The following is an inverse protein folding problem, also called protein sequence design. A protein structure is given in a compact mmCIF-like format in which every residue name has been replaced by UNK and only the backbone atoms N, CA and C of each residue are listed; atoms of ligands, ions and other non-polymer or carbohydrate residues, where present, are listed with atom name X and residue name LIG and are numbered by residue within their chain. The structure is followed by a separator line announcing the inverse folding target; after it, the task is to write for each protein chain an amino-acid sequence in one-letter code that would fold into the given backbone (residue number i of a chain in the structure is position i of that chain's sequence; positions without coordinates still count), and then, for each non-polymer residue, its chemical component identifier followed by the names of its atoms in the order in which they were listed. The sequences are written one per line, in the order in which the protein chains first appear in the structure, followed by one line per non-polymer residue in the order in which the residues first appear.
data_IF_504633972974
#
_entry.id   IF_504633972974
#
_cell.length_a   1.000
_cell.length_b   1.000
_cell.length_c   1.000
_cell.angle_alpha   90.00
_cell.angle_beta   90.00
_cell.angle_gamma   90.00
#
_symmetry.space_group_name_H-M   'P 1'
#
loop_
_entity.id
_entity.type
_entity.pdbx_description
1 polymer ?
#
# COMPACT_ATOMS: atom_id res chain seq x y z
N UNK A 1 23.18 -70.55 -3.69
CA UNK A 1 22.82 -71.42 -2.39
C UNK A 1 22.30 -69.81 -1.76
N UNK A 2 21.04 -69.42 -1.38
CA UNK A 2 20.00 -69.99 -1.04
C UNK A 2 18.73 -69.53 -2.25
N UNK A 3 18.10 -70.73 -2.64
CA UNK A 3 17.35 -71.96 -1.86
C UNK A 3 15.90 -71.62 -1.64
N UNK A 4 14.91 -71.52 -2.48
CA UNK A 4 13.06 -71.78 -1.93
C UNK A 4 12.75 -71.94 -3.38
N UNK A 5 11.51 -72.89 -3.72
CA UNK A 5 11.34 -73.74 -4.77
C UNK A 5 9.80 -73.32 -5.70
N UNK A 6 9.69 -74.09 -6.79
CA UNK A 6 8.99 -74.62 -7.46
C UNK A 6 7.86 -75.65 -6.41
N UNK A 7 6.99 -75.44 -6.46
CA UNK A 7 5.76 -76.53 -6.49
C UNK A 7 4.33 -76.26 -6.85
N UNK A 8 4.05 -76.84 -8.25
CA UNK A 8 2.76 -76.84 -8.38
C UNK A 8 3.01 -78.54 -8.90
N UNK A 9 2.19 -79.49 -8.92
CA UNK A 9 0.63 -79.08 -9.24
C UNK A 9 -0.48 -80.37 -8.67
N UNK A 10 -1.82 -80.13 -9.08
CA UNK A 10 -3.03 -81.44 -9.28
C UNK A 10 -3.59 -82.17 -8.20
N UNK A 11 -5.34 -82.19 -8.40
CA UNK A 11 -6.15 -82.51 -9.25
C UNK A 11 -7.36 -82.48 -8.53
N UNK A 12 -8.50 -82.40 -9.38
CA UNK A 12 -9.84 -81.92 -9.43
C UNK A 12 -10.91 -81.46 -8.33
N UNK A 13 -12.01 -80.75 -8.56
CA UNK A 13 -13.29 -80.93 -8.28
C UNK A 13 -14.01 -80.01 -9.51
N UNK A 14 -14.76 -80.76 -10.18
CA UNK A 14 -16.39 -80.05 -10.60
C UNK A 14 -16.64 -78.88 -11.04
N UNK A 15 -17.40 -78.33 -11.82
CA UNK A 15 -18.38 -77.02 -12.12
C UNK A 15 -19.49 -76.82 -12.10
N UNK A 16 -19.60 -75.70 -11.25
CA UNK A 16 -20.87 -75.18 -10.44
C UNK A 16 -21.69 -74.27 -11.30
N UNK A 17 -22.22 -74.29 -11.45
CA UNK A 17 -23.92 -73.49 -12.76
C UNK A 17 -23.97 -72.12 -12.03
N UNK A 18 -24.39 -71.39 -13.39
CA UNK A 18 -24.41 -69.56 -13.40
C UNK A 18 -25.93 -69.93 -12.60
N UNK A 19 -26.03 -68.86 -11.50
CA UNK A 19 -27.09 -67.84 -11.25
C UNK A 19 -26.89 -66.61 -12.01
N UNK A 20 -28.17 -66.29 -12.36
CA UNK A 20 -28.12 -64.71 -12.96
C UNK A 20 -28.34 -63.63 -12.31
N UNK A 21 -27.52 -62.73 -11.96
CA UNK A 21 -27.63 -61.74 -11.20
C UNK A 21 -28.99 -60.57 -11.68
N UNK A 22 -29.72 -60.02 -11.27
CA UNK A 22 -30.56 -59.11 -11.28
C UNK A 22 -30.25 -58.04 -12.20
N UNK A 23 -30.97 -57.16 -13.48
CA UNK A 23 -30.78 -56.35 -13.91
C UNK A 23 -30.90 -55.06 -12.59
N UNK A 24 -29.85 -53.87 -13.46
CA UNK A 24 -30.58 -52.44 -12.65
C UNK A 24 -31.37 -52.15 -13.24
N UNK A 25 -32.15 -51.37 -12.50
CA UNK A 25 -33.11 -50.50 -12.86
C UNK A 25 -32.92 -49.00 -13.19
N UNK A 26 -33.44 -48.28 -14.30
CA UNK A 26 -33.35 -47.25 -14.64
C UNK A 26 -33.31 -45.92 -13.49
N UNK A 27 -32.32 -45.43 -13.17
CA UNK A 27 -31.82 -44.11 -12.36
C UNK A 27 -31.18 -43.27 -13.13
N UNK A 28 -32.15 -42.12 -13.94
CA UNK A 28 -31.47 -41.18 -14.48
C UNK A 28 -30.27 -40.54 -14.60
N UNK A 29 -30.56 -40.49 -16.25
CA UNK A 29 -28.92 -40.15 -17.05
C UNK A 29 -29.44 -39.09 -16.89
N UNK A 30 -28.36 -38.15 -15.96
CA UNK A 30 -27.56 -36.54 -16.20
C UNK A 30 -27.59 -36.55 -17.88
N UNK A 31 -27.76 -35.29 -18.07
CA UNK A 31 -28.01 -34.85 -19.63
C UNK A 31 -25.74 -34.37 -19.68
N UNK A 32 -25.45 -35.42 -20.40
CA UNK A 32 -23.60 -35.62 -20.91
C UNK A 32 -23.65 -34.53 -21.88
N UNK A 33 -24.46 -33.45 -22.14
CA UNK A 33 -24.76 -32.70 -23.44
C UNK A 33 -23.43 -31.48 -23.03
N UNK A 34 -22.91 -31.26 -24.17
CA UNK A 34 -22.00 -29.97 -24.27
C UNK A 34 -22.80 -28.60 -23.84
N UNK A 35 -24.14 -28.66 -24.48
CA UNK A 35 -24.98 -27.96 -23.49
C UNK A 35 -25.30 -27.85 -21.95
N UNK A 36 -25.28 -28.96 -21.42
CA UNK A 36 -25.24 -28.83 -19.89
C UNK A 36 -23.85 -28.53 -19.59
N UNK A 37 -22.87 -28.99 -20.04
CA UNK A 37 -21.27 -28.25 -19.52
C UNK A 37 -21.12 -26.58 -19.73
N UNK A 38 -22.16 -25.74 -20.72
CA UNK A 38 -22.10 -24.66 -21.03
C UNK A 38 -23.18 -23.99 -19.73
N UNK A 39 -24.16 -24.79 -19.49
CA UNK A 39 -25.19 -24.31 -18.36
C UNK A 39 -24.49 -24.70 -17.06
N UNK A 40 -23.40 -25.72 -16.50
CA UNK A 40 -22.66 -25.86 -15.18
C UNK A 40 -22.15 -24.28 -15.57
N UNK A 41 -21.10 -24.76 -16.57
CA UNK A 41 -20.15 -22.97 -16.53
C UNK A 41 -21.28 -21.54 -16.39
N UNK A 42 -21.90 -21.61 -16.88
CA UNK A 42 -22.94 -20.59 -16.54
C UNK A 42 -23.08 -20.50 -15.15
N UNK A 43 -23.95 -21.55 -14.27
CA UNK A 43 -24.17 -21.60 -12.95
C UNK A 43 -23.13 -21.24 -11.67
N UNK A 44 -21.66 -22.12 -12.57
CA UNK A 44 -20.60 -21.97 -11.83
C UNK A 44 -20.32 -20.29 -11.56
N UNK A 45 -20.65 -19.47 -12.55
CA UNK A 45 -20.65 -17.97 -12.57
C UNK A 45 -21.31 -17.17 -11.58
N UNK A 46 -22.36 -17.42 -11.06
CA UNK A 46 -23.40 -17.16 -9.99
C UNK A 46 -23.54 -16.94 -8.63
N UNK A 47 -22.60 -17.57 -8.01
CA UNK A 47 -21.88 -17.78 -7.01
C UNK A 47 -21.20 -16.70 -6.89
N UNK A 48 -20.50 -16.18 -5.63
CA UNK A 48 -19.91 -14.88 -5.64
C UNK A 48 -18.85 -15.50 -5.36
N UNK A 49 -17.65 -14.87 -6.15
CA UNK A 49 -16.45 -15.71 -6.13
C UNK A 49 -15.76 -15.95 -4.76
N UNK A 50 -15.00 -17.14 -4.50
CA UNK A 50 -14.85 -17.63 -3.06
C UNK A 50 -14.37 -16.44 -2.12
N UNK A 51 -13.48 -15.65 -2.77
CA UNK A 51 -12.87 -14.48 -2.28
C UNK A 51 -13.79 -13.51 -1.21
N UNK A 52 -15.09 -13.24 -2.00
CA UNK A 52 -15.88 -12.53 -1.25
C UNK A 52 -17.14 -12.71 -0.35
N UNK A 53 -16.95 -14.91 -0.07
CA UNK A 53 -17.55 -14.66 0.96
C UNK A 53 -17.47 -14.80 2.30
N UNK A 54 -18.30 -14.16 3.36
CA UNK A 54 -17.84 -14.24 4.57
C UNK A 54 -17.85 -12.70 4.68
N UNK A 55 -17.47 -11.45 3.85
CA UNK A 55 -17.99 -10.37 4.17
C UNK A 55 -19.20 -9.40 4.33
N UNK A 56 -19.38 -9.03 4.90
CA UNK A 56 -20.82 -8.06 5.34
C UNK A 56 -20.55 -6.60 4.39
N UNK A 57 -21.68 -6.48 4.66
CA UNK A 57 -22.25 -5.22 3.08
C UNK A 57 -21.62 -4.08 2.92
N UNK A 58 -21.06 -3.60 3.92
CA UNK A 58 -19.80 -2.47 4.01
C UNK A 58 -18.40 -2.94 3.28
N UNK A 59 -18.04 -4.00 3.89
CA UNK A 59 -16.92 -4.51 3.64
C UNK A 59 -16.76 -5.34 1.89
N UNK A 60 -17.74 -5.72 1.45
CA UNK A 60 -18.16 -5.99 -0.11
C UNK A 60 -18.42 -5.09 -0.70
N UNK A 61 -18.74 -3.84 -0.52
CA UNK A 61 -19.21 -2.45 -1.11
C UNK A 61 -17.84 -2.03 -1.36
N UNK A 62 -17.24 -1.64 -0.22
CA UNK A 62 -15.05 -1.48 -0.71
C UNK A 62 -14.75 -2.38 -1.02
N UNK A 63 -14.70 -3.13 -1.51
CA UNK A 63 -13.96 -4.72 -2.25
C UNK A 63 -14.84 -4.42 -3.30
N UNK A 64 -15.77 -4.29 -3.95
CA UNK A 64 -16.24 -3.99 -5.37
C UNK A 64 -16.32 -2.88 -6.14
N UNK A 65 -16.51 -1.83 -4.99
CA UNK A 65 -15.96 -0.13 -5.22
C UNK A 65 -14.29 -0.24 -5.85
N UNK A 66 -14.26 -0.28 -7.60
CA UNK A 66 -12.89 -0.50 -7.32
C UNK A 66 -12.16 0.81 -8.46
N UNK A 67 -13.04 1.35 -8.80
CA UNK A 67 -13.03 2.55 -9.86
C UNK A 67 -12.97 3.98 -8.69
N UNK A 68 -12.21 5.38 -9.00
CA UNK A 68 -11.64 6.31 -8.01
C UNK A 68 -11.77 6.23 -6.64
N UNK A 69 -11.23 7.20 -6.24
CA UNK A 69 -10.86 7.41 -5.16
C UNK A 69 -11.39 6.91 -4.17
N UNK A 70 -11.39 5.85 -2.90
CA UNK A 70 -11.98 5.56 -2.10
C UNK A 70 -11.38 5.24 -0.91
N UNK A 71 -12.09 6.03 0.39
CA UNK A 71 -11.88 5.92 1.26
C UNK A 71 -12.52 4.89 2.74
N UNK A 72 -11.80 4.18 3.27
CA UNK A 72 -12.62 3.46 4.40
C UNK A 72 -12.01 3.74 5.14
N UNK A 73 -13.13 3.96 6.39
CA UNK A 73 -13.13 4.37 7.65
C UNK A 73 -13.28 3.03 8.46
N UNK A 74 -12.42 2.30 9.23
CA UNK A 74 -12.77 1.45 9.84
C UNK A 74 -12.17 1.47 11.45
N UNK A 75 -12.92 0.49 12.20
CA UNK A 75 -12.37 0.98 13.36
C UNK A 75 -11.94 -0.55 14.05
N UNK A 76 -10.50 -0.41 14.93
CA UNK A 76 -9.94 -1.45 15.30
C UNK A 76 -10.57 -3.11 15.40
N UNK A 77 -10.32 -4.50 14.86
CA UNK A 77 -10.80 -5.27 14.38
C UNK A 77 -11.62 -5.62 13.47
N UNK A 78 -12.43 -4.41 12.61
CA UNK A 78 -13.20 -4.59 12.02
C UNK A 78 -12.57 -5.24 10.41
N UNK A 79 -11.54 -5.75 10.07
CA UNK A 79 -10.95 -6.29 9.27
C UNK A 79 -10.63 -5.37 7.98
N UNK A 80 -10.17 -4.04 8.43
CA UNK A 80 -9.43 -3.48 7.11
C UNK A 80 -8.42 -4.31 6.29
N UNK A 81 -7.60 -4.65 6.92
CA UNK A 81 -6.54 -5.72 6.45
C UNK A 81 -6.97 -6.87 5.58
N UNK A 82 -7.89 -7.09 6.14
CA UNK A 82 -8.81 -8.38 4.86
C UNK A 82 -9.54 -7.47 3.89
N UNK A 83 -10.38 -6.35 4.19
CA UNK A 83 -10.64 -5.76 3.18
C UNK A 83 -9.91 -5.44 1.96
N UNK A 84 -9.11 -5.23 2.40
CA UNK A 84 -8.19 -4.12 1.59
C UNK A 84 -7.54 -5.44 0.90
N UNK A 85 -6.66 -6.52 0.93
CA UNK A 85 -6.09 -7.60 0.80
C UNK A 85 -7.45 -8.74 -0.10
N UNK A 86 -8.80 -8.58 -0.32
CA UNK A 86 -9.50 -8.76 -0.87
C UNK A 86 -10.11 -8.10 -1.73
N UNK A 87 -9.75 -7.08 -1.49
CA UNK A 87 -10.41 -5.61 -3.29
C UNK A 87 -8.90 -5.99 -3.80
N UNK A 88 -7.50 -6.35 -3.49
CA UNK A 88 -6.32 -6.71 -4.59
C UNK A 88 -7.03 -8.38 -5.36
N UNK A 89 -7.55 -9.12 -4.80
CA UNK A 89 -8.07 -10.39 -4.85
C UNK A 89 -8.83 -10.12 -6.16
N UNK A 90 -9.98 -9.04 -5.89
CA UNK A 90 -10.68 -8.90 -6.60
C UNK A 90 -10.41 -7.99 -7.92
N UNK A 91 -9.17 -6.96 -7.77
CA UNK A 91 -8.94 -6.48 -8.97
C UNK A 91 -7.88 -7.30 -9.43
N UNK A 92 -7.68 -8.36 -9.15
CA UNK A 92 -6.91 -9.41 -9.91
C UNK A 92 -7.76 -10.07 -11.08
N UNK A 93 -8.72 -10.97 -10.02
CA UNK A 93 -9.50 -11.93 -10.91
C UNK A 93 -10.45 -11.42 -11.58
N UNK A 94 -10.63 -10.25 -11.54
CA UNK A 94 -11.38 -9.19 -12.79
C UNK A 94 -10.72 -8.77 -14.28
N UNK A 95 -9.33 -8.88 -13.88
CA UNK A 95 -8.41 -8.71 -14.87
C UNK A 95 -8.38 -7.25 -15.00
N UNK A 96 -8.69 -6.30 -14.12
CA UNK A 96 -8.71 -4.94 -14.05
C UNK A 96 -7.29 -4.29 -14.07
N UNK A 97 -6.14 -5.05 -13.58
CA UNK A 97 -5.10 -4.95 -13.47
C UNK A 97 -4.04 -6.43 -13.56
N UNK A 98 -2.72 -5.91 -13.54
CA UNK A 98 -1.64 -6.73 -13.86
C UNK A 98 -0.88 -6.41 -12.34
N UNK A 99 -0.42 -7.99 -11.70
CA UNK A 99 0.13 -7.71 -10.49
C UNK A 99 0.95 -6.31 -10.36
N UNK A 100 2.04 -6.22 -11.14
CA UNK A 100 2.86 -4.89 -11.37
C UNK A 100 2.37 -3.74 -11.90
N UNK A 101 0.99 -3.55 -12.07
CA UNK A 101 0.24 -2.33 -11.97
C UNK A 101 -0.21 -2.38 -10.87
N UNK A 102 -0.02 -2.99 -9.48
CA UNK A 102 -0.70 -2.87 -7.69
C UNK A 102 0.15 -2.39 -7.06
N UNK A 103 0.18 -0.70 -6.93
CA UNK A 103 0.81 -0.27 -5.66
C UNK A 103 0.44 -0.47 -4.64
N UNK A 104 0.55 -1.27 -3.00
CA UNK A 104 0.29 -1.91 -2.27
C UNK A 104 1.09 -1.36 -0.71
N UNK A 105 1.14 -0.55 -0.42
CA UNK A 105 1.66 0.13 0.64
C UNK A 105 1.31 -0.12 2.08
N UNK A 106 1.81 -0.75 2.95
CA UNK A 106 1.72 -0.64 4.67
C UNK A 106 3.06 0.34 5.41
N UNK A 107 3.45 0.06 6.66
CA UNK A 107 4.13 1.25 7.64
C UNK A 107 4.98 -0.08 7.59
N UNK A 108 4.96 -1.32 8.07
CA UNK A 108 5.70 -2.11 8.71
C UNK A 108 6.10 -3.74 7.88
N UNK A 109 7.40 -4.31 7.42
CA UNK A 109 7.54 -5.45 7.14
C UNK A 109 6.95 -6.69 7.62
N UNK A 110 6.28 -6.33 8.96
CA UNK A 110 5.25 -7.83 9.30
C UNK A 110 4.41 -7.87 8.47
N UNK A 111 3.66 -6.83 8.08
CA UNK A 111 2.22 -6.25 7.48
C UNK A 111 2.17 -6.56 6.37
N UNK A 112 3.70 -5.97 5.48
CA UNK A 112 3.89 -6.40 4.12
C UNK A 112 3.98 -8.08 4.07
N UNK A 113 4.72 -8.78 4.63
CA UNK A 113 4.51 -10.26 4.78
C UNK A 113 3.12 -10.78 5.00
N UNK A 114 2.62 -10.33 5.79
CA UNK A 114 1.54 -10.66 6.10
C UNK A 114 0.55 -10.81 4.64
N UNK A 115 0.40 -9.57 4.61
CA UNK A 115 -0.17 -8.87 3.08
C UNK A 115 -0.22 -9.74 2.12
N UNK A 116 1.35 -9.68 1.80
CA UNK A 116 1.23 -10.45 0.88
C UNK A 116 0.89 -12.47 1.11
N UNK A 117 1.30 -12.75 1.88
CA UNK A 117 0.70 -13.90 2.57
C UNK A 117 -1.32 -13.93 1.70
N UNK A 118 -1.72 -13.60 3.08
CA UNK A 118 -2.91 -13.55 2.95
C UNK A 118 -3.57 -13.27 1.36
N UNK A 119 -2.83 -12.33 0.14
CA UNK A 119 -2.94 -12.26 -0.54
C UNK A 119 -2.98 -13.26 -1.91
N UNK A 120 -1.82 -13.94 -1.88
CA UNK A 120 -1.05 -15.16 -2.42
C UNK A 120 -2.21 -16.40 -1.53
N UNK A 121 -2.79 -16.81 -0.42
CA UNK A 121 -3.76 -17.46 -0.44
C UNK A 121 -5.00 -17.15 -1.36
N UNK A 122 -5.19 -15.94 -1.75
CA UNK A 122 -6.53 -15.38 -2.38
C UNK A 122 -6.53 -15.85 -4.35
N UNK A 123 -4.93 -15.49 -4.68
CA UNK A 123 -5.19 -15.57 -5.86
C UNK A 123 -3.66 -16.58 -6.32
N UNK A 124 -3.38 -17.36 -5.35
CA UNK A 124 -1.58 -18.05 -5.80
C UNK A 124 -0.32 -17.88 -6.39
N UNK A 125 0.34 -18.12 -7.35
CA UNK A 125 1.47 -17.53 -7.45
C UNK A 125 1.09 -16.16 -8.36
N UNK A 126 -0.05 -15.68 -8.57
CA UNK A 126 0.18 -13.94 -8.89
C UNK A 126 0.55 -13.28 -7.80
N UNK A 127 0.92 -13.54 -6.52
CA UNK A 127 1.64 -12.76 -5.80
C UNK A 127 2.84 -12.30 -5.96
N UNK A 128 3.35 -13.35 -6.22
CA UNK A 128 4.56 -13.15 -6.49
C UNK A 128 5.01 -12.06 -8.14
N UNK A 129 4.27 -12.15 -8.40
CA UNK A 129 4.30 -10.43 -9.87
C UNK A 129 4.19 -9.52 -8.92
N UNK A 130 3.56 -9.58 -7.91
CA UNK A 130 3.83 -8.00 -7.31
C UNK A 130 4.93 -7.54 -6.70
N UNK A 131 5.80 -6.78 -7.54
CA UNK A 131 7.12 -5.97 -7.25
C UNK A 131 6.83 -4.85 -6.11
N UNK A 132 5.49 -4.08 -6.20
CA UNK A 132 5.16 -3.01 -5.38
C UNK A 132 4.53 -3.24 -4.58
N UNK A 133 4.38 -3.93 -3.72
CA UNK A 133 4.01 -4.61 -2.13
C UNK A 133 5.04 -4.21 -1.39
N UNK A 134 4.63 -3.47 -0.03
CA UNK A 134 5.46 -3.14 0.74
C UNK A 134 5.64 -1.99 1.62
N UNK A 135 6.62 -1.47 2.76
CA UNK A 135 6.47 -0.78 2.94
C UNK A 135 7.20 0.91 2.39
N UNK A 136 6.25 1.98 2.95
CA UNK A 136 7.21 3.09 2.12
C UNK A 136 8.33 3.15 1.97
N UNK A 137 9.47 2.76 2.50
CA UNK A 137 10.73 2.60 2.71
C UNK A 137 11.32 1.36 1.64
N UNK A 138 10.43 0.21 1.78
CA UNK A 138 11.02 -1.04 1.01
C UNK A 138 10.84 -0.43 -0.92
N UNK A 139 9.30 0.04 -0.92
CA UNK A 139 9.10 0.63 -2.16
C UNK A 139 9.96 1.46 -2.67
N UNK A 140 10.09 2.96 -1.81
CA UNK A 140 11.37 4.09 -1.80
C UNK A 140 12.61 3.57 -2.31
N UNK A 141 13.04 2.51 -1.64
CA UNK A 141 14.37 2.14 -2.01
C UNK A 141 14.18 1.52 -3.62
N UNK A 142 13.31 0.76 -4.18
CA UNK A 142 13.66 0.18 -5.13
C UNK A 142 13.21 1.78 -6.33
N UNK A 143 12.51 2.28 -6.38
CA UNK A 143 12.25 3.37 -7.08
C UNK A 143 13.68 4.46 -7.01
N UNK A 144 14.49 4.58 -5.68
CA UNK A 144 15.43 4.79 -5.75
C UNK A 144 16.89 4.48 -6.70
N UNK A 145 16.91 2.91 -6.08
CA UNK A 145 17.77 2.39 -7.11
C UNK A 145 17.59 2.28 -8.78
N UNK A 146 16.45 2.55 -8.93
CA UNK A 146 16.32 2.42 -10.66
C UNK A 146 16.60 4.27 -10.92
N UNK A 147 16.67 4.93 -10.00
CA UNK A 147 17.03 6.50 -10.43
C UNK A 147 17.92 7.05 -9.71
N UNK A 148 19.03 6.06 -9.19
CA UNK A 148 19.90 6.61 -8.12
C UNK A 148 20.64 8.22 -8.85
N UNK A 149 20.58 7.52 -10.42
CA UNK A 149 21.72 8.26 -10.77
C UNK A 149 21.08 10.03 -11.23
N UNK A 150 20.22 10.07 -11.09
CA UNK A 150 18.86 11.22 -10.71
C UNK A 150 19.14 12.12 -9.33
N UNK A 151 19.83 11.03 -8.23
CA UNK A 151 19.96 11.52 -7.24
C UNK A 151 21.78 11.46 -6.62
N UNK A 152 22.09 11.89 -7.70
CA UNK A 152 23.83 11.67 -7.68
C UNK A 152 24.40 10.73 -6.74
N UNK A 153 23.28 9.34 -7.19
CA UNK A 153 24.12 7.90 -6.49
C UNK A 153 24.74 7.00 -7.33
N UNK A 154 25.20 5.58 -7.03
CA UNK A 154 25.28 4.58 -8.12
C UNK A 154 23.64 3.66 -7.69
N UNK A 155 23.43 2.61 -7.86
CA UNK A 155 22.11 1.99 -7.86
C UNK A 155 22.87 0.88 -6.67
N UNK A 156 23.81 0.80 -6.19
CA UNK A 156 24.83 0.36 -5.68
C UNK A 156 24.83 0.76 -4.08
N UNK A 157 24.33 2.07 -3.62
CA UNK A 157 24.39 2.55 -2.60
C UNK A 157 24.24 1.66 -1.03
N UNK A 158 24.53 2.65 -0.28
CA UNK A 158 24.83 1.74 1.09
C UNK A 158 23.87 2.34 2.17
N UNK A 159 22.81 1.84 2.42
CA UNK A 159 21.59 2.56 3.79
C UNK A 159 22.17 2.16 5.13
N UNK A 160 22.46 3.39 5.95
CA UNK A 160 22.88 3.51 7.07
C UNK A 160 21.49 3.38 7.58
N UNK A 161 21.99 2.85 9.29
CA UNK A 161 21.15 2.61 10.15
C UNK A 161 21.59 4.18 10.87
N UNK A 162 21.01 4.04 12.31
CA UNK A 162 20.91 4.85 13.24
C UNK A 162 22.48 5.14 14.09
N UNK A 163 22.68 4.01 14.13
CA UNK A 163 24.33 4.09 14.79
C UNK A 163 25.17 5.19 13.96
N UNK A 164 25.41 4.55 12.62
CA UNK A 164 26.05 4.61 12.03
C UNK A 164 25.58 6.48 10.87
N UNK A 165 24.61 7.12 11.19
CA UNK A 165 24.10 8.43 11.01
C UNK A 165 24.37 9.10 12.18
N UNK A 166 24.65 8.88 13.38
CA UNK A 166 25.07 9.35 14.52
C UNK A 166 26.59 9.71 14.17
N UNK A 167 27.29 8.52 14.22
CA UNK A 167 29.10 8.56 14.12
C UNK A 167 29.28 9.36 12.75
N UNK A 168 28.80 9.38 11.74
CA UNK A 168 29.13 10.15 10.94
C UNK A 168 28.16 11.74 10.87
N UNK A 169 27.64 12.10 11.84
CA UNK A 169 26.88 13.48 11.94
C UNK A 169 27.92 14.09 13.00
N UNK A 170 28.73 12.84 14.18
CA UNK A 170 29.77 13.20 14.97
C UNK A 170 31.25 13.66 14.58
N UNK A 171 31.39 13.07 13.65
CA UNK A 171 32.69 13.46 12.65
C UNK A 171 32.02 14.90 11.67
N UNK A 172 31.18 14.95 10.91
CA UNK A 172 30.91 16.51 10.61
C UNK A 172 31.06 17.90 11.32
N UNK A 173 30.43 17.11 12.52
CA UNK A 173 30.62 18.07 14.06
C UNK A 173 31.83 18.91 14.11
N UNK A 174 32.97 17.84 14.98
CA UNK A 174 34.48 17.57 14.71
C UNK A 174 35.07 18.24 13.67
N UNK A 175 34.65 17.89 12.44
CA UNK A 175 35.53 18.49 11.51
C UNK A 175 35.07 20.36 10.91
N UNK A 176 34.16 20.59 11.76
CA UNK A 176 33.40 21.72 11.37
C UNK A 176 33.47 22.93 12.93
N UNK A 177 34.57 21.97 13.84
CA UNK A 177 35.25 22.67 15.01
C UNK A 177 34.13 23.18 15.95
N UNK A 178 33.09 22.31 16.13
CA UNK A 178 31.83 22.08 16.61
C UNK A 178 32.21 21.83 18.14
N UNK A 179 32.52 21.90 19.03
CA UNK A 179 31.95 20.88 20.74
C UNK A 179 30.87 20.21 20.81
N UNK A 180 31.30 18.58 20.66
CA UNK A 180 30.71 17.71 20.31
C UNK A 180 29.68 17.37 22.16
N UNK A 181 30.38 18.36 22.85
CA UNK A 181 29.61 18.14 24.04
C UNK A 181 28.08 18.88 24.31
N UNK A 182 28.98 20.22 23.76
CA UNK A 182 27.13 21.41 23.54
C UNK A 182 26.83 20.86 22.32
N UNK A 183 26.98 20.44 21.19
CA UNK A 183 26.20 20.18 20.30
C UNK A 183 26.15 18.90 20.10
N UNK A 184 25.53 17.77 20.63
CA UNK A 184 25.11 16.56 20.59
C UNK A 184 24.84 16.10 18.98
N UNK A 185 25.55 15.11 18.66
CA UNK A 185 24.94 14.65 17.30
C UNK A 185 23.93 14.03 17.28
N UNK A 186 23.28 13.40 18.03
CA UNK A 186 22.12 12.49 18.69
C UNK A 186 21.07 13.45 18.90
N UNK A 187 21.44 14.69 18.79
CA UNK A 187 20.21 15.69 19.32
C UNK A 187 19.97 16.52 17.78
N UNK A 188 21.40 16.58 16.62
CA UNK A 188 21.36 16.80 15.48
C UNK A 188 20.41 15.70 14.32
N UNK A 189 20.84 14.64 14.24
CA UNK A 189 20.18 13.75 14.40
C UNK A 189 18.73 13.50 14.03
N UNK A 190 18.00 13.92 15.36
CA UNK A 190 16.43 13.79 15.16
C UNK A 190 15.90 14.96 14.84
N UNK A 191 16.78 16.44 14.33
CA UNK A 191 16.14 17.26 14.00
C UNK A 191 16.20 16.90 12.56
N UNK A 192 17.50 16.10 11.29
CA UNK A 192 17.64 16.38 10.22
C UNK A 192 16.06 15.13 10.37
N UNK A 193 16.19 13.93 10.75
CA UNK A 193 14.96 13.10 10.77
C UNK A 193 13.63 13.83 10.72
N UNK A 194 13.68 14.93 11.76
CA UNK A 194 12.41 15.56 11.90
C UNK A 194 12.12 16.66 10.58
N UNK A 195 13.35 16.82 9.91
CA UNK A 195 12.82 17.70 8.12
C UNK A 195 12.46 17.18 7.55
N UNK A 196 13.50 15.88 7.45
CA UNK A 196 13.31 14.40 5.74
C UNK A 196 11.56 13.88 6.43
N UNK A 197 11.05 13.93 7.85
CA UNK A 197 9.67 13.41 7.69
C UNK A 197 8.71 14.87 7.01
N UNK A 198 8.95 15.96 6.99
CA UNK A 198 8.36 16.61 6.61
C UNK A 198 8.64 16.93 4.87
N UNK A 199 9.57 16.38 4.33
CA UNK A 199 9.98 16.43 2.81
C UNK A 199 11.08 17.69 2.78
N UNK A 200 11.92 18.16 3.64
CA UNK A 200 12.60 19.15 3.39
C UNK A 200 14.07 18.75 3.36
N UNK A 201 14.59 19.92 2.12
CA UNK A 201 15.94 19.73 2.08
C UNK A 201 16.60 20.69 2.97
N UNK A 202 17.74 20.94 3.00
CA UNK A 202 18.50 22.15 3.16
C UNK A 202 18.03 22.94 3.29
N UNK A 203 17.65 23.78 2.00
CA UNK A 203 17.69 25.08 1.80
C UNK A 203 16.01 25.57 2.23
N UNK A 204 15.45 24.19 2.29
CA UNK A 204 13.77 24.63 2.71
C UNK A 204 13.31 24.21 3.87
N UNK A 205 14.17 24.60 5.06
CA UNK A 205 13.75 24.36 6.59
C UNK A 205 13.90 25.82 6.85
N UNK A 206 12.38 26.38 7.70
CA UNK A 206 12.27 27.22 8.01
C UNK A 206 13.32 28.29 9.11
N UNK A 207 13.78 29.29 8.96
CA UNK A 207 14.64 30.08 9.63
C UNK A 207 14.86 30.03 10.90
N UNK A 208 13.62 29.60 11.47
CA UNK A 208 13.56 29.57 13.08
C UNK A 208 13.88 28.14 13.24
N UNK A 209 13.66 27.10 12.73
CA UNK A 209 14.23 25.76 13.06
C UNK A 209 15.67 25.72 12.40
N UNK A 210 16.40 26.03 11.69
CA UNK A 210 17.19 25.90 11.03
C UNK A 210 18.37 26.71 11.95
N UNK A 211 18.65 27.85 12.96
CA UNK A 211 19.12 28.52 14.15
C UNK A 211 18.99 27.59 15.52
N UNK A 212 18.09 26.20 15.62
CA UNK A 212 17.95 25.53 16.40
C UNK A 212 19.52 25.13 17.16
N UNK A 213 19.87 24.39 15.84
CA UNK A 213 21.56 23.67 16.11
C UNK A 213 22.81 24.61 15.54
N UNK A 214 23.82 24.74 16.59
CA UNK A 214 25.20 25.05 16.06
C UNK A 214 25.19 26.67 15.75
N UNK A 215 24.35 27.43 16.83
CA UNK A 215 24.28 29.32 16.33
C UNK A 215 23.86 29.33 14.95
N UNK A 216 23.16 28.56 14.51
CA UNK A 216 22.92 28.96 13.28
C UNK A 216 23.17 28.16 12.38
N UNK A 217 23.91 27.31 12.07
CA UNK A 217 24.42 26.37 11.16
C UNK A 217 23.71 25.16 11.19
N UNK A 218 22.83 25.54 11.19
CA UNK A 218 21.85 24.22 10.87
C UNK A 218 21.55 23.18 9.46
N UNK A 219 21.11 24.20 8.63
CA UNK A 219 21.13 24.17 7.45
C UNK A 219 22.82 23.85 6.42
N UNK A 220 23.66 24.98 6.94
CA UNK A 220 24.98 24.23 6.50
C UNK A 220 25.48 22.94 6.56
N UNK A 221 25.50 22.44 7.85
CA UNK A 221 25.74 21.05 8.59
C UNK A 221 24.65 20.01 8.12
N UNK A 222 23.49 20.41 7.64
CA UNK A 222 22.21 19.26 6.71
C UNK A 222 23.21 19.47 5.39
N UNK A 223 23.33 20.15 4.88
CA UNK A 223 23.95 20.11 3.24
C UNK A 223 24.95 19.29 3.34
N UNK A 224 25.97 19.60 4.34
CA UNK A 224 27.51 18.90 4.62
C UNK A 224 27.13 17.63 4.93
N UNK A 225 26.21 16.71 5.29
CA UNK A 225 25.85 16.05 5.55
C UNK A 225 25.38 15.03 4.40
N UNK A 226 24.37 15.43 3.79
CA UNK A 226 24.04 15.56 2.55
C UNK A 226 24.91 15.02 1.14
N UNK A 227 25.51 15.61 1.40
CA UNK A 227 27.22 15.67 0.75
C UNK A 227 28.12 14.54 0.98
N UNK A 228 28.00 14.34 2.02
CA UNK A 228 29.25 13.46 2.82
C UNK A 228 28.65 11.76 2.40
N UNK A 229 26.65 11.91 2.52
CA UNK A 229 26.23 10.77 1.98
C UNK A 229 26.16 10.46 0.58
N UNK A 230 26.46 11.68 -0.16
CA UNK A 230 26.28 11.02 -1.82
C UNK A 230 28.12 10.79 -1.94
N UNK A 231 29.22 11.19 -1.30
CA UNK A 231 30.72 11.02 -1.47
C UNK A 231 30.68 9.64 -1.16
N UNK A 232 30.11 9.17 0.17
CA UNK A 232 30.04 8.14 0.78
C UNK A 232 29.03 6.79 -0.47
N UNK A 233 28.63 7.24 -1.30
CA UNK A 233 27.46 6.53 -2.26
C UNK A 233 26.28 5.68 -0.78
N UNK A 234 26.04 6.86 -0.25
CA UNK A 234 24.89 6.36 0.83
C UNK A 234 23.42 6.61 1.26
N UNK A 235 22.59 6.17 1.68
CA UNK A 235 21.25 6.81 2.22
C UNK A 235 21.18 7.01 3.46
N UNK A 236 20.68 7.84 4.43
CA UNK A 236 19.76 7.47 5.29
C UNK A 236 18.54 6.80 4.95
N UNK A 237 17.38 6.38 6.27
CA UNK A 237 16.30 5.83 6.16
C UNK A 237 15.41 7.54 5.43
N UNK A 238 15.26 8.40 5.61
CA UNK A 238 14.16 9.74 5.74
C UNK A 238 14.62 9.83 3.89
N UNK A 239 16.16 9.54 3.51
CA UNK A 239 16.51 9.52 1.84
C UNK A 239 15.64 8.91 1.22
N UNK A 240 15.25 7.64 1.49
CA UNK A 240 14.47 6.61 1.26
C UNK A 240 13.30 7.30 0.33
N UNK A 241 12.85 8.04 0.99
CA UNK A 241 11.53 9.13 0.72
C UNK A 241 11.88 10.31 -0.05
N UNK A 242 12.77 11.17 0.64
CA UNK A 242 12.86 12.54 -0.14
C UNK A 242 13.49 12.22 -1.01
N UNK A 243 14.85 11.26 -1.42
CA UNK A 243 15.31 11.50 -2.58
C UNK A 243 13.75 10.92 -4.12
N UNK A 244 13.16 9.79 -3.95
CA UNK A 244 11.67 9.72 -4.52
C UNK A 244 10.98 11.06 -4.99
N UNK A 245 10.83 11.27 -3.76
CA UNK A 245 9.69 12.64 -4.11
C UNK A 245 10.79 13.56 -4.80
N UNK A 246 11.80 14.70 -4.87
CA UNK A 246 12.79 14.95 -5.60
C UNK A 246 12.36 14.96 -7.07
N UNK A 247 13.19 13.42 -7.24
CA UNK A 247 12.91 12.71 -8.10
C UNK A 247 11.70 12.74 -9.36
N UNK A 248 10.91 12.59 -8.66
CA UNK A 248 8.96 12.64 -9.33
C UNK A 248 8.96 14.00 -9.10
N UNK A 249 9.39 14.85 -8.86
CA UNK A 249 9.17 16.35 -9.13
C UNK A 249 9.72 16.71 -9.78
N UNK A 250 11.39 16.53 -10.07
CA UNK A 250 11.90 17.33 -10.79
C UNK A 250 12.08 16.65 -12.49
N UNK A 251 11.67 15.34 -12.39
CA UNK A 251 11.43 14.85 -13.77
C UNK A 251 9.81 14.41 -13.98
N UNK A 252 8.89 15.27 -15.20
CA UNK A 252 7.79 15.15 -14.92
C UNK A 252 7.59 13.76 -15.88
N UNK A 253 8.88 13.16 -16.92
CA UNK A 253 8.58 12.32 -17.08
C UNK A 253 8.73 10.76 -16.89
N UNK A 254 9.70 10.72 -15.81
CA UNK A 254 9.77 9.80 -14.75
C UNK A 254 8.64 9.40 -13.76
N UNK A 255 7.81 10.55 -13.61
CA UNK A 255 7.07 10.48 -12.77
C UNK A 255 5.49 9.79 -13.35
N UNK A 256 5.08 10.25 -15.21
CA UNK A 256 4.39 9.99 -15.97
C UNK A 256 4.72 8.37 -16.76
N UNK A 257 5.75 8.03 -16.48
CA UNK A 257 6.10 6.48 -16.46
C UNK A 257 5.17 5.44 -14.93
N UNK A 258 5.35 5.89 -13.82
CA UNK A 258 4.92 5.38 -12.96
C UNK A 258 3.54 5.97 -12.77
N UNK A 259 2.99 6.67 -13.06
CA UNK A 259 1.38 7.17 -13.54
C UNK A 259 1.00 6.59 -14.34
N UNK A 260 0.76 5.46 -15.41
CA UNK A 260 0.98 4.68 -16.79
C UNK A 260 1.02 3.28 -15.99
N UNK A 261 2.08 3.11 -14.78
CA UNK A 261 2.46 1.82 -14.23
C UNK A 261 1.47 1.66 -13.33
N UNK A 262 1.13 2.33 -12.45
CA UNK A 262 0.12 2.07 -10.98
C UNK A 262 -1.21 2.74 -11.64
N UNK A 263 -1.89 1.08 -12.35
CA UNK A 263 -3.99 1.75 -12.15
C UNK A 263 -4.31 1.82 -10.77
N UNK A 264 -3.42 0.81 -9.84
CA UNK A 264 -4.23 1.23 -8.65
C UNK A 264 -3.08 1.69 -7.29
N UNK A 265 -3.72 2.36 -6.48
CA UNK A 265 -2.71 2.46 -5.26
C UNK A 265 -3.48 2.03 -4.31
N UNK A 266 -3.21 1.19 -3.18
CA UNK A 266 -3.84 1.04 -2.13
C UNK A 266 -2.69 0.90 -0.98
N UNK A 267 -3.40 1.71 0.68
CA UNK A 267 -2.12 2.04 1.27
C UNK A 267 -3.04 2.05 2.64
N UNK A 268 -2.49 0.93 3.73
CA UNK A 268 -3.14 0.47 4.52
C UNK A 268 -2.18 1.40 5.89
N UNK A 269 -3.25 1.60 7.07
CA UNK A 269 -2.80 2.87 7.96
C UNK A 269 -2.35 4.17 7.76
N UNK A 270 -3.72 4.46 6.67
CA UNK A 270 -3.59 6.06 6.16
C UNK A 270 -3.16 6.67 7.30
N UNK A 271 -3.37 7.10 8.54
CA UNK A 271 -3.64 7.57 9.58
C UNK A 271 -2.62 7.82 10.38
N UNK A 272 -1.49 6.56 9.98
CA UNK A 272 -0.03 6.82 10.67
C UNK A 272 0.85 8.14 9.82
N UNK A 273 0.69 8.31 8.52
CA UNK A 273 1.52 8.81 7.43
C UNK A 273 2.06 10.19 7.79
N UNK A 274 3.26 10.36 7.90
CA UNK A 274 3.80 11.89 7.74
C UNK A 274 3.88 12.34 6.33
N UNK A 275 4.02 13.98 6.71
CA UNK A 275 4.12 14.95 5.10
C UNK A 275 4.88 14.11 3.96
N UNK A 276 6.36 13.95 4.24
CA UNK A 276 6.55 13.00 3.29
C UNK A 276 6.14 12.14 2.35
N UNK A 277 5.47 11.06 3.46
CA UNK A 277 4.54 9.61 2.44
C UNK A 277 3.25 10.65 2.38
N UNK A 278 2.90 11.61 2.89
CA UNK A 278 1.47 11.97 1.83
C UNK A 278 1.84 12.52 0.76
N UNK A 279 3.12 13.50 0.46
CA UNK A 279 3.33 13.73 -0.82
C UNK A 279 3.99 12.59 -1.26
N UNK A 280 4.56 12.12 -1.24
CA UNK A 280 4.83 10.95 -2.29
C UNK A 280 3.77 10.33 -2.90
N UNK A 281 2.79 9.92 -2.33
CA UNK A 281 1.51 9.41 -2.29
C UNK A 281 0.80 10.00 -3.36
N UNK A 282 0.87 11.51 -3.16
CA UNK A 282 -0.02 12.54 -3.83
C UNK A 282 0.52 12.32 -5.15
N UNK A 283 1.75 12.46 -5.27
CA UNK A 283 2.68 12.37 -6.70
C UNK A 283 1.87 11.48 -7.79
N UNK A 284 2.27 10.28 -7.00
CA UNK A 284 1.94 9.07 -7.54
C UNK A 284 0.05 8.79 -8.08
N UNK A 285 -0.68 9.46 -7.12
CA UNK A 285 -2.00 9.22 -7.21
C UNK A 285 -2.18 10.34 -8.24
N UNK A 286 -1.65 11.76 -8.36
CA UNK A 286 -2.57 12.95 -8.95
C UNK A 286 -1.57 12.54 -10.60
N UNK A 287 -2.61 11.66 -11.52
CA UNK A 287 -2.73 12.21 -12.42
C UNK A 287 -3.09 13.26 -13.25
N UNK A 288 -2.81 13.91 -14.57
CA UNK A 288 -3.19 14.65 -15.36
C UNK A 288 -4.20 14.73 -15.78
N UNK A 289 -5.03 15.90 -15.48
CA UNK A 289 -7.07 15.60 -16.08
C UNK A 289 -7.13 14.99 -17.60
N UNK A 290 -6.14 15.02 -18.70
CA UNK A 290 -6.35 14.29 -20.23
C UNK A 290 -6.21 12.80 -19.33
N UNK A 291 -5.93 12.31 -18.68
CA UNK A 291 -5.82 10.75 -18.25
C UNK A 291 -7.10 10.24 -17.37
N UNK A 292 -8.06 11.27 -17.38
CA UNK A 292 -9.19 11.00 -16.58
C UNK A 292 -10.64 11.12 -17.23
N UNK A 293 -10.56 9.64 -18.21
CA UNK A 293 -11.66 9.71 -18.88
C UNK A 293 -12.63 8.64 -18.00
N UNK A 294 -13.65 9.81 -17.32
CA UNK A 294 -14.83 9.60 -16.36
C UNK A 294 -15.00 10.66 -15.46
N UNK A 295 -15.98 11.70 -15.79
CA UNK A 295 -16.34 12.75 -14.65
C UNK A 295 -16.82 11.98 -13.47
N UNK A 296 -16.10 11.91 -12.43
CA UNK A 296 -16.56 10.87 -10.67
C UNK A 296 -17.76 12.64 -10.44
N UNK A 297 -19.01 12.06 -10.07
CA UNK A 297 -20.01 12.56 -9.11
C UNK A 297 -19.56 12.01 -7.79
N UNK A 298 -19.07 12.69 -6.41
CA UNK A 298 -18.86 11.76 -5.45
C UNK A 298 -20.35 10.91 -4.91
N UNK A 299 -20.08 10.01 -4.86
CA UNK A 299 -21.43 8.76 -4.08
C UNK A 299 -21.58 9.14 -2.75
N UNK A 300 -22.43 10.30 -2.77
CA UNK A 300 -23.35 11.12 -1.47
C UNK A 300 -24.13 9.97 -0.89
N UNK A 301 -23.88 9.46 0.04
CA UNK A 301 -25.13 8.49 0.89
C UNK A 301 -26.58 9.28 0.57
N UNK A 302 -27.83 8.41 0.26
CA UNK A 302 -28.89 9.10 0.57
C UNK A 302 -28.80 9.05 2.16
N UNK A 303 -29.55 10.25 2.23
CA UNK A 303 -29.71 10.36 3.71
C UNK A 303 -31.71 9.58 3.73
N UNK A 304 -31.63 9.17 4.72
CA UNK A 304 -33.09 8.73 5.30
C UNK A 304 -33.99 9.95 4.97
N UNK A 305 -35.28 9.62 4.24
CA UNK A 305 -36.43 10.56 4.16
C UNK A 305 -37.36 10.74 5.20
N UNK A 306 -37.14 11.98 6.07
CA UNK A 306 -37.62 12.36 6.86
C UNK A 306 -39.25 13.13 6.15
N UNK A 307 -40.30 12.80 6.12
CA UNK A 307 -41.89 13.10 5.76
C UNK A 307 -42.47 13.54 7.12
N UNK A 308 -42.78 14.79 6.92
CA UNK A 308 -44.21 15.48 7.86
C UNK A 308 -43.84 15.83 9.29
N UNK A 309 -44.09 17.19 9.07
CA UNK A 309 -44.67 18.18 9.66
C UNK A 309 -44.32 19.84 9.55
N UNK A 310 -44.85 20.45 8.90
CA UNK A 310 -46.18 21.28 9.02
C UNK A 310 -46.16 22.50 9.27
N UNK A 311 -46.69 22.94 8.39
CA UNK A 311 -46.52 24.88 8.13
C UNK A 311 -46.84 25.73 9.36
N UNK A 312 -46.26 26.76 8.94
CA UNK A 312 -46.51 27.82 9.86
C UNK A 312 -45.65 29.46 9.51
N UNK A 313 -46.11 30.27 8.61
CA UNK A 313 -45.49 31.03 8.40
C UNK A 313 -44.97 32.74 9.58
N UNK A 314 -44.65 33.52 9.05
CA UNK A 314 -43.65 34.61 9.95
C UNK A 314 -44.26 35.78 10.56
N UNK A 315 -43.35 36.07 11.65
CA UNK A 315 -43.55 37.39 12.11
C UNK A 315 -42.13 38.14 12.16
N UNK A 316 -42.30 39.63 12.16
CA UNK A 316 -40.77 40.49 12.11
C UNK A 316 -40.52 40.73 13.71
N UNK A 317 -39.06 41.67 13.57
CA UNK A 317 -39.16 42.96 14.36
C UNK A 317 -38.49 42.43 15.60
N UNK A 318 -37.25 43.15 15.32
CA UNK A 318 -36.86 44.21 16.72
C UNK A 318 -35.30 44.04 17.41
N UNK A 319 -34.46 44.47 17.11
CA UNK A 319 -33.55 45.10 18.36
C UNK A 319 -32.27 44.42 19.11
N UNK A 320 -31.47 44.97 18.91
CA UNK A 320 -29.92 45.54 19.43
C UNK A 320 -29.10 44.34 19.93
N UNK A 321 -27.90 45.09 19.68
CA UNK A 321 -26.29 44.65 21.11
C UNK A 321 -25.74 43.29 20.59
N UNK A 322 -24.59 42.91 20.92
CA UNK A 322 -23.58 43.83 21.08
C UNK A 322 -22.57 43.74 19.87
N UNK A 323 -21.50 44.22 19.84
CA UNK A 323 -19.79 44.30 19.42
C UNK A 323 -18.98 43.96 20.67
N UNK A 324 -18.71 42.66 20.72
CA UNK A 324 -16.84 43.14 20.60
C UNK A 324 -15.91 42.41 20.49
N UNK A 325 -15.29 43.61 19.69
CA UNK A 325 -13.74 42.99 19.20
C UNK A 325 -12.71 42.79 19.97
N UNK A 326 -11.45 41.95 19.94
CA UNK A 326 -10.49 42.49 20.55
C UNK A 326 -9.65 40.89 19.99
N UNK A 327 -8.88 40.85 19.14
CA UNK A 327 -7.62 41.47 18.57
C UNK A 327 -6.56 41.16 19.73
N UNK A 328 -5.43 40.36 20.05
CA UNK A 328 -3.80 40.46 19.55
C UNK A 328 -3.37 40.77 21.53
N UNK A 329 -2.55 39.99 21.83
CA UNK A 329 -1.47 40.62 22.00
C UNK A 329 -0.35 40.09 22.93
N UNK A 330 0.48 39.20 22.95
CA UNK A 330 1.64 39.11 24.39
C UNK A 330 1.46 37.67 24.96
N UNK A 331 1.87 36.89 24.89
CA UNK A 331 3.66 36.71 24.52
C UNK A 331 4.40 35.52 24.25
#
# INVERSE_FOLDING_TARGET
MPDFPDDMPFFDEEPQRRTPSPQPDDASRAPSGIAARAMAARQGHNAPPDYLKGLNAEQRLAVETTEGPVLVLAGAGTGKTRVLTTRIAHILSLGLAWPSQILAVTFTNKAAREMKHRIGMLVGEAVEGMPWLGTFHSIGVKILRRHAELAGLRSDFTILDTDDVIRLIKQLIQAEGLDDKRWPARQFAMMIDGWKNKGLGPAEIPEGDARAFANGKGRELFAAYQERLKTLNACDFGDLLCHPIRILRANPDVLADYHKRFKYILVDEYQDTNTAQYMWLRLLSQRPKASRTGDLQPAEGRKPDRASAGQAAPAEASERSERAVLSEGKV
#
